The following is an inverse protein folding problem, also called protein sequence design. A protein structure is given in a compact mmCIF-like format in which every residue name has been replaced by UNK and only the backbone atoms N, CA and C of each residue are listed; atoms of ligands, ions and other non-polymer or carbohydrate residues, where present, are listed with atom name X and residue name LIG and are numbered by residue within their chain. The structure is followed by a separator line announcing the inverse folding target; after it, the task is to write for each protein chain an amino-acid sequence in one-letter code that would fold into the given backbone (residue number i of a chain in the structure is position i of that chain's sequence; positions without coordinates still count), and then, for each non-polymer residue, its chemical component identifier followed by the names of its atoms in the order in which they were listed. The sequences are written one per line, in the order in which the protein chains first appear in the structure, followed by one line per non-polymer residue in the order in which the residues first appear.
data_IF_360226242043
#
_entry.id   IF_360226242043
#
_cell.length_a   1.000
_cell.length_b   1.000
_cell.length_c   1.000
_cell.angle_alpha   90.00
_cell.angle_beta   90.00
_cell.angle_gamma   90.00
#
_symmetry.space_group_name_H-M   'P 1'
#
loop_
_entity.id
_entity.type
_entity.pdbx_description
1 polymer ?
#
# COMPACT_ATOMS: atom_id res chain seq x y z
N UNK A 1 -32.09 26.44 40.80
CA UNK A 1 -30.97 26.42 39.85
C UNK A 1 -31.08 25.23 39.00
N UNK A 2 -32.07 25.28 38.42
CA UNK A 2 -32.01 24.57 36.82
C UNK A 2 -30.71 24.26 35.94
N UNK A 3 -29.65 23.65 35.96
CA UNK A 3 -28.75 23.14 35.18
C UNK A 3 -29.03 22.80 33.63
N UNK A 4 -29.22 23.46 32.44
CA UNK A 4 -29.68 23.25 31.63
C UNK A 4 -28.40 23.06 30.93
N UNK A 5 -27.76 21.75 31.02
CA UNK A 5 -26.20 21.40 30.57
C UNK A 5 -27.40 21.22 28.84
N UNK A 6 -26.48 21.65 27.84
CA UNK A 6 -26.34 21.87 26.69
C UNK A 6 -26.07 20.77 26.02
N UNK A 7 -26.19 19.83 25.76
CA UNK A 7 -25.74 18.27 24.96
C UNK A 7 -25.57 19.04 23.62
N UNK A 8 -24.28 19.45 22.99
CA UNK A 8 -23.78 19.65 21.96
C UNK A 8 -23.46 18.65 21.01
N UNK A 9 -25.09 18.12 20.39
CA UNK A 9 -24.49 17.22 19.24
C UNK A 9 -23.70 17.59 18.32
N UNK A 10 -22.45 16.95 18.26
CA UNK A 10 -21.58 16.97 17.26
C UNK A 10 -22.12 16.42 15.89
N UNK A 11 -22.23 16.43 15.01
CA UNK A 11 -22.44 16.07 13.97
C UNK A 11 -21.38 15.20 13.37
N UNK A 12 -20.91 14.18 13.94
CA UNK A 12 -19.75 13.09 13.36
C UNK A 12 -20.20 12.69 12.30
N UNK A 13 -19.20 12.70 11.59
CA UNK A 13 -19.59 12.00 9.84
C UNK A 13 -18.58 10.90 9.99
N UNK A 14 -19.53 9.63 10.30
CA UNK A 14 -18.92 8.49 10.66
C UNK A 14 -18.65 8.04 9.27
N UNK A 15 -18.75 8.33 7.96
CA UNK A 15 -18.50 7.66 6.66
C UNK A 15 -17.12 8.45 6.40
N UNK A 16 -16.46 9.23 6.81
CA UNK A 16 -15.51 10.31 6.42
C UNK A 16 -14.45 9.30 7.41
N UNK A 17 -14.49 9.41 9.00
CA UNK A 17 -13.57 8.92 9.73
C UNK A 17 -13.12 7.23 9.66
N UNK A 18 -13.94 6.64 8.87
CA UNK A 18 -13.77 4.89 8.67
C UNK A 18 -12.88 5.22 7.64
N UNK A 19 -13.20 6.00 6.31
CA UNK A 19 -12.42 6.36 5.11
C UNK A 19 -11.07 6.52 5.47
N UNK A 20 -11.08 7.81 6.38
CA UNK A 20 -9.74 8.24 6.99
C UNK A 20 -8.69 7.32 7.67
N UNK A 21 -9.64 6.10 8.29
CA UNK A 21 -8.54 5.29 8.95
C UNK A 21 -8.06 4.23 8.13
N UNK A 22 -8.97 3.97 6.75
CA UNK A 22 -8.52 3.28 5.66
C UNK A 22 -7.40 3.41 5.00
N UNK A 23 -7.19 4.87 4.21
CA UNK A 23 -6.29 5.79 4.29
C UNK A 23 -4.74 6.21 4.96
N UNK A 24 -4.89 5.72 6.29
CA UNK A 24 -3.94 5.94 7.73
C UNK A 24 -3.45 4.10 7.14
N UNK A 25 -4.26 3.33 6.99
CA UNK A 25 -3.71 2.07 6.64
C UNK A 25 -2.80 1.83 5.63
N UNK A 26 -3.72 2.37 4.16
CA UNK A 26 -3.21 2.44 3.07
C UNK A 26 -1.60 3.19 3.19
N UNK A 27 -1.53 4.26 3.70
CA UNK A 27 -0.26 4.87 4.02
C UNK A 27 0.49 4.20 4.88
N UNK A 28 0.59 3.20 5.29
CA UNK A 28 1.26 2.40 5.97
C UNK A 28 1.67 1.46 4.94
N UNK A 29 0.86 0.97 4.63
CA UNK A 29 1.22 -0.22 3.63
C UNK A 29 1.57 0.40 2.31
N UNK A 30 1.77 1.38 1.49
CA UNK A 30 2.69 1.50 0.73
C UNK A 30 4.29 1.48 1.05
N UNK A 31 4.02 2.60 2.08
CA UNK A 31 5.41 2.56 2.94
C UNK A 31 5.99 1.59 2.55
N UNK A 32 5.73 0.42 3.58
CA UNK A 32 5.77 -0.94 4.36
C UNK A 32 6.64 -1.59 3.04
N UNK A 33 5.63 -1.47 1.59
CA UNK A 33 6.23 -2.44 0.21
C UNK A 33 7.54 -1.29 -0.26
N UNK A 34 7.16 -0.24 -0.14
CA UNK A 34 9.00 0.61 -0.48
C UNK A 34 9.72 0.47 0.36
N UNK A 35 9.75 0.22 1.02
CA UNK A 35 11.22 0.30 2.54
C UNK A 35 11.46 -1.16 1.96
N UNK A 36 10.47 -1.95 1.64
CA UNK A 36 11.05 -3.68 1.49
C UNK A 36 11.36 -3.78 0.58
N UNK A 37 11.39 -3.26 -0.80
CA UNK A 37 11.76 -3.10 -1.91
C UNK A 37 13.15 -2.57 -1.99
N UNK A 38 13.58 -1.40 -1.11
CA UNK A 38 14.60 -1.08 -1.24
C UNK A 38 15.78 -1.69 -0.29
N UNK A 39 15.04 -2.13 0.71
CA UNK A 39 15.86 -2.79 1.74
C UNK A 39 16.62 -4.03 0.75
N UNK A 40 15.67 -4.91 -0.14
CA UNK A 40 16.28 -5.76 -0.94
C UNK A 40 17.12 -5.14 -2.01
N UNK A 41 17.01 -4.20 -2.38
CA UNK A 41 17.63 -3.70 -3.30
C UNK A 41 19.12 -3.37 -2.74
N UNK A 42 18.88 -2.48 -1.29
CA UNK A 42 20.63 -2.68 -0.96
C UNK A 42 21.18 -3.97 -0.35
N UNK A 43 20.27 -5.44 -0.48
CA UNK A 43 21.12 -6.38 -0.26
C UNK A 43 21.57 -7.01 -1.17
N UNK A 44 20.91 -6.84 -2.49
CA UNK A 44 21.27 -6.93 -4.16
C UNK A 44 21.89 -6.04 -4.56
N UNK A 45 22.62 -5.54 -4.12
CA UNK A 45 23.92 -4.98 -4.81
C UNK A 45 22.97 -3.53 -5.74
N UNK A 46 22.04 -2.50 -5.63
CA UNK A 46 20.97 -2.21 -6.12
C UNK A 46 20.33 -2.41 -6.83
N UNK A 47 20.27 -4.23 -6.86
CA UNK A 47 19.21 -4.69 -7.68
C UNK A 47 17.77 -4.68 -7.23
N UNK A 48 16.69 -3.81 -8.43
CA UNK A 48 14.83 -4.02 -7.53
C UNK A 48 14.34 -5.51 -8.07
N UNK A 49 13.67 -6.20 -7.50
CA UNK A 49 12.80 -7.02 -7.55
C UNK A 49 12.37 -7.18 -9.18
N UNK A 50 12.93 -8.37 -9.87
CA UNK A 50 12.44 -8.68 -11.13
C UNK A 50 10.78 -8.11 -11.29
N UNK A 51 10.50 -7.82 -12.33
CA UNK A 51 9.33 -7.65 -12.67
C UNK A 51 8.38 -6.27 -12.10
N UNK A 52 9.37 -5.44 -11.50
CA UNK A 52 9.33 -3.88 -11.59
C UNK A 52 9.52 -2.94 -12.99
N UNK A 53 8.87 -2.44 -13.42
CA UNK A 53 8.95 -2.13 -15.07
C UNK A 53 8.33 -0.13 -14.29
N UNK A 54 8.68 0.39 -15.92
CA UNK A 54 8.78 1.37 -15.86
C UNK A 54 7.07 1.70 -16.46
N UNK A 55 6.38 1.20 -16.60
CA UNK A 55 5.00 1.05 -16.37
C UNK A 55 4.36 0.58 -15.30
N UNK A 56 2.87 1.17 -14.92
CA UNK A 56 2.49 1.07 -13.26
C UNK A 56 1.78 -0.29 -13.74
N UNK A 57 2.57 -1.51 -12.68
CA UNK A 57 1.64 -2.42 -12.61
C UNK A 57 0.81 -2.85 -11.05
N UNK A 58 0.21 -3.50 -10.98
CA UNK A 58 -0.68 -3.74 -9.72
C UNK A 58 0.12 -4.89 -9.14
N UNK A 59 0.42 -4.84 -7.84
CA UNK A 59 1.35 -5.62 -7.02
C UNK A 59 0.37 -6.88 -6.82
N UNK A 60 0.93 -8.04 -7.09
CA UNK A 60 0.33 -9.87 -6.98
C UNK A 60 0.44 -9.56 -5.33
N UNK A 61 -0.43 -10.38 -4.45
CA UNK A 61 -0.94 -10.99 -3.46
C UNK A 61 -0.09 -12.16 -3.05
N UNK A 62 0.81 -12.13 -1.88
CA UNK A 62 1.58 -13.39 -1.72
C UNK A 62 0.90 -14.79 -1.83
N UNK A 63 1.11 -15.61 -2.87
CA UNK A 63 0.65 -16.60 -3.30
C UNK A 63 -0.41 -16.90 -4.21
N UNK A 64 -0.89 -15.68 -4.53
CA UNK A 64 -1.59 -15.14 -5.60
C UNK A 64 -1.05 -15.78 -6.83
N UNK A 65 -2.18 -15.92 -8.33
CA UNK A 65 -1.95 -15.83 -9.24
C UNK A 65 -1.59 -14.40 -9.98
N UNK A 66 -0.09 -14.12 -10.03
CA UNK A 66 -0.24 -12.72 -10.37
C UNK A 66 -0.26 -12.56 -12.37
N UNK A 67 0.23 -13.47 -13.03
CA UNK A 67 -0.76 -12.90 -14.71
C UNK A 67 0.41 -12.12 -15.24
N UNK A 68 -0.06 -10.38 -15.02
CA UNK A 68 0.04 -9.29 -16.09
C UNK A 68 0.67 -8.66 -14.44
N UNK A 69 0.12 -8.65 -13.69
CA UNK A 69 0.86 -8.85 -12.06
C UNK A 69 2.34 -8.28 -12.08
N UNK A 70 2.76 -7.62 -11.18
CA UNK A 70 3.81 -7.72 -10.59
C UNK A 70 4.12 -9.11 -9.19
N UNK A 71 4.98 -9.78 -9.66
CA UNK A 71 5.44 -10.15 -8.09
C UNK A 71 6.29 -10.26 -7.56
N UNK A 72 5.95 -9.93 -6.48
CA UNK A 72 6.66 -9.51 -5.31
C UNK A 72 7.14 -10.43 -4.39
N UNK A 73 7.04 -12.37 -4.77
CA UNK A 73 7.50 -13.10 -3.68
C UNK A 73 8.95 -12.91 -2.97
N UNK A 74 9.55 -12.38 -4.04
CA UNK A 74 11.24 -12.28 -3.78
C UNK A 74 11.35 -11.55 -2.24
N UNK A 75 10.23 -10.50 -1.96
CA UNK A 75 10.21 -9.53 -0.78
C UNK A 75 9.91 -10.62 0.30
N UNK A 76 8.73 -11.46 0.38
CA UNK A 76 8.21 -12.32 1.04
C UNK A 76 9.30 -13.69 1.58
N UNK A 77 10.29 -14.03 0.71
CA UNK A 77 10.92 -15.47 0.84
C UNK A 77 11.38 -15.31 2.16
N UNK A 78 11.50 -15.94 2.54
CA UNK A 78 12.14 -16.45 4.30
C UNK A 78 11.49 -15.11 5.02
N UNK A 79 10.56 -13.89 5.00
CA UNK A 79 9.92 -13.02 6.28
C UNK A 79 10.91 -12.24 6.07
N UNK A 80 12.33 -12.19 5.44
CA UNK A 80 13.21 -11.11 5.65
C UNK A 80 13.06 -9.43 5.20
N UNK A 81 12.38 -9.25 4.58
CA UNK A 81 12.29 -7.67 3.90
C UNK A 81 10.84 -7.65 4.34
N UNK A 82 9.54 -8.98 4.43
CA UNK A 82 8.18 -8.57 3.98
C UNK A 82 7.69 -9.89 4.75
N UNK A 83 6.72 -9.98 5.51
CA UNK A 83 6.13 -11.13 6.06
C UNK A 83 5.21 -11.52 5.13
N UNK A 84 4.73 -10.48 4.54
CA UNK A 84 3.17 -11.02 3.48
C UNK A 84 2.91 -9.31 2.54
N UNK A 85 2.89 -9.19 1.19
CA UNK A 85 2.24 -8.35 0.55
C UNK A 85 0.89 -7.61 1.40
N UNK A 86 1.15 -6.76 1.89
CA UNK A 86 -0.31 -5.63 2.08
C UNK A 86 -1.23 -5.66 1.27
N UNK A 87 -2.27 -5.66 1.36
CA UNK A 87 -3.51 -5.38 0.72
C UNK A 87 -4.31 -4.48 1.08
N UNK A 88 -5.01 -3.86 0.00
CA UNK A 88 -5.79 -2.80 0.40
C UNK A 88 -7.09 -3.39 1.17
N UNK A 89 -7.41 -2.69 2.07
CA UNK A 89 -8.52 -2.98 3.44
C UNK A 89 -9.91 -2.71 2.56
N UNK A 90 -10.01 -2.31 1.25
CA UNK A 90 -11.44 -2.56 0.56
C UNK A 90 -11.12 -3.59 -0.33
N UNK A 91 -9.95 -4.32 -0.67
CA UNK A 91 -9.63 -5.42 -1.47
C UNK A 91 -10.27 -6.80 -0.90
N UNK A 92 -10.74 -7.46 -1.92
CA UNK A 92 -11.71 -8.79 -1.36
C UNK A 92 -10.87 -9.94 -2.43
N UNK A 93 -10.22 -9.81 -3.64
CA UNK A 93 -9.57 -11.02 -4.39
C UNK A 93 -8.43 -11.83 -3.76
N UNK A 94 -8.16 -12.34 -4.08
CA UNK A 94 -7.04 -13.49 -3.87
C UNK A 94 -5.87 -13.37 -4.06
N UNK A 95 -6.02 -12.71 -5.75
CA UNK A 95 -4.41 -12.32 -5.95
C UNK A 95 -4.17 -11.32 -6.19
N UNK A 96 -4.94 -9.95 -6.10
CA UNK A 96 -5.15 -8.47 -6.24
C UNK A 96 -5.14 -7.79 -4.97
N UNK A 97 -4.16 -7.00 -4.93
CA UNK A 97 -3.71 -5.86 -3.70
C UNK A 97 -4.19 -4.65 -3.79
N UNK A 98 -4.73 -4.40 -4.66
CA UNK A 98 -5.23 -2.94 -5.37
C UNK A 98 -3.58 -1.88 -4.70
N UNK A 99 -2.40 -2.30 -4.40
CA UNK A 99 -1.34 -1.40 -5.06
C UNK A 99 -0.93 -1.44 -5.78
N UNK A 100 -0.28 -0.64 -6.60
CA UNK A 100 0.59 -0.15 -7.64
C UNK A 100 1.77 0.31 -7.30
N UNK A 101 2.70 -0.09 -8.38
CA UNK A 101 4.46 -0.04 -8.45
C UNK A 101 4.89 0.09 -9.26
N UNK A 102 5.75 0.85 -10.09
CA UNK A 102 6.10 1.81 -11.03
C UNK A 102 8.02 2.31 -10.62
N UNK A 103 8.86 1.82 -11.32
CA UNK A 103 10.30 2.35 -11.45
C UNK A 103 10.00 3.85 -12.83
N UNK A 104 11.09 4.72 -12.36
CA UNK A 104 11.12 5.60 -13.31
C UNK A 104 12.81 5.19 -13.96
N UNK A 105 13.20 6.00 -14.64
CA UNK A 105 14.13 5.78 -15.79
C UNK A 105 15.05 6.04 -14.94
N UNK A 106 15.77 6.45 -13.53
CA UNK A 106 16.64 6.38 -12.80
C UNK A 106 16.91 5.32 -11.84
N UNK A 107 15.35 4.45 -11.70
CA UNK A 107 15.70 3.58 -10.87
C UNK A 107 14.91 3.83 -9.33
N UNK A 108 14.38 4.89 -9.20
CA UNK A 108 13.22 5.46 -8.35
C UNK A 108 12.10 4.54 -7.87
N UNK A 109 11.66 4.23 -7.26
CA UNK A 109 10.73 3.15 -7.24
C UNK A 109 9.57 4.12 -6.61
N UNK A 110 8.02 3.97 -7.51
CA UNK A 110 6.96 4.81 -6.61
C UNK A 110 5.93 3.30 -6.67
N UNK A 111 5.12 3.67 -4.88
CA UNK A 111 3.93 2.77 -4.60
C UNK A 111 2.59 3.39 -4.67
N UNK A 112 2.00 3.15 -4.94
CA UNK A 112 0.26 4.11 -4.93
C UNK A 112 -0.99 3.17 -4.32
N UNK A 113 -1.78 3.81 -3.50
CA UNK A 113 -2.71 3.03 -3.55
C UNK A 113 -3.76 3.89 -4.11
N UNK A 114 -4.30 3.45 -5.33
CA UNK A 114 -5.52 3.98 -6.53
C UNK A 114 -6.60 3.93 -5.81
N UNK A 115 -7.04 3.12 -4.77
CA UNK A 115 -8.36 3.44 -4.11
C UNK A 115 -8.53 4.16 -2.82
N UNK A 116 -7.67 5.18 -2.85
CA UNK A 116 -7.46 6.01 -1.24
C UNK A 116 -8.56 6.85 -1.37
N UNK A 117 -9.60 7.23 -0.50
CA UNK A 117 -10.83 7.92 -0.39
C UNK A 117 -10.84 9.36 -0.52
N UNK A 118 -10.52 9.64 0.19
CA UNK A 118 -9.82 11.24 0.90
C UNK A 118 -8.88 11.75 0.08
N UNK A 119 -8.01 11.15 0.00
CA UNK A 119 -6.74 11.90 -0.75
C UNK A 119 -5.51 11.02 -1.79
N UNK A 120 -4.86 11.67 -2.35
CA UNK A 120 -3.98 11.14 -3.41
C UNK A 120 -2.91 10.20 -2.20
N UNK A 121 -2.52 8.62 -2.70
CA UNK A 121 -1.55 8.27 -1.24
C UNK A 121 -0.65 7.35 -2.19
N UNK A 122 0.74 8.23 -2.37
CA UNK A 122 1.42 7.79 -3.42
C UNK A 122 3.31 8.10 -2.75
N UNK A 123 3.75 7.49 -2.34
CA UNK A 123 5.23 7.65 -1.91
C UNK A 123 6.30 7.18 -3.11
N UNK A 124 7.44 8.10 -3.24
CA UNK A 124 8.38 7.84 -4.23
C UNK A 124 9.89 7.54 -3.18
N UNK A 125 10.63 6.82 -3.42
CA UNK A 125 12.35 6.57 -2.94
C UNK A 125 12.64 6.76 -4.11
#
# INVERSE_FOLDING_TARGET
IAILASIVIVAINPTKQLADARDAQRRSDVNTVLNAVYQYAIDNNGNLPTGITTSVLEVCQTGGTCGTMVDLAVLTTNGTYLVSVPVDPSQTGADETDYTIVKNADGRVTVAAPSAENTTISVTR
#
